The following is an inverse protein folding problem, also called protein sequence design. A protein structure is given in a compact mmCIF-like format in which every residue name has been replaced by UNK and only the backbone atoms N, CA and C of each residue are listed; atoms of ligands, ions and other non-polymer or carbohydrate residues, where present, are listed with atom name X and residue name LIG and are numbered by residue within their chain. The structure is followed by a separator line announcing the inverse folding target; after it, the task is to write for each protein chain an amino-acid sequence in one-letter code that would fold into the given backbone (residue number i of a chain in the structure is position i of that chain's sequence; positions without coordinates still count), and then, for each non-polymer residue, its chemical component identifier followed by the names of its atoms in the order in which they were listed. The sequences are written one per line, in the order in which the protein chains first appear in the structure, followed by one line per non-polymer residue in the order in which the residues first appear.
data_IF_303947178903
#
_entry.id   IF_303947178903
#
_cell.length_a   1.000
_cell.length_b   1.000
_cell.length_c   1.000
_cell.angle_alpha   90.00
_cell.angle_beta   90.00
_cell.angle_gamma   90.00
#
_symmetry.space_group_name_H-M   'P 1'
#
loop_
_entity.id
_entity.type
_entity.pdbx_description
1 polymer ?
#
# COMPACT_ATOMS: atom_id res chain seq x y z
N UNK A 1 8.84 4.19 -9.05
CA UNK A 1 9.39 3.64 -7.92
C UNK A 1 8.24 2.72 -7.84
N UNK A 2 8.18 1.66 -7.00
CA UNK A 2 7.18 0.93 -6.27
C UNK A 2 6.81 1.29 -4.57
N UNK A 3 6.02 2.10 -4.43
CA UNK A 3 5.57 1.89 -3.04
C UNK A 3 4.10 1.27 -2.25
N UNK A 4 4.71 0.73 -1.21
CA UNK A 4 3.73 -0.23 -0.40
C UNK A 4 4.07 0.13 1.12
N UNK A 5 2.71 0.38 1.85
CA UNK A 5 2.35 0.37 2.66
C UNK A 5 1.79 -1.17 3.69
N UNK A 6 2.46 -1.71 4.20
CA UNK A 6 2.40 -2.96 4.71
C UNK A 6 3.47 -2.99 5.88
N UNK A 7 2.90 -3.33 7.13
CA UNK A 7 3.34 -3.45 8.45
C UNK A 7 3.83 -4.91 9.15
N UNK A 8 3.29 -5.59 7.83
CA UNK A 8 3.53 -6.97 8.56
C UNK A 8 4.96 -7.62 7.87
N UNK A 9 6.51 -7.86 8.22
CA UNK A 9 7.58 -8.28 8.15
C UNK A 9 7.50 -9.50 7.38
N UNK A 10 6.53 -10.81 7.39
CA UNK A 10 6.73 -11.81 6.28
C UNK A 10 5.78 -11.25 5.35
N UNK A 11 4.73 -10.53 5.18
CA UNK A 11 3.74 -9.89 3.90
C UNK A 11 4.92 -9.50 3.24
N UNK A 12 5.73 -8.48 4.05
CA UNK A 12 6.82 -7.87 2.92
C UNK A 12 7.53 -8.75 2.14
N UNK A 13 8.11 -9.73 3.09
CA UNK A 13 9.23 -10.83 2.56
C UNK A 13 8.60 -10.73 1.31
N UNK A 14 7.59 -11.56 1.55
CA UNK A 14 7.02 -12.53 0.33
C UNK A 14 6.57 -11.60 -0.96
N UNK A 15 6.12 -10.00 -0.50
CA UNK A 15 5.72 -8.97 -1.40
C UNK A 15 7.12 -8.79 -2.30
N UNK A 16 8.46 -8.92 -1.45
CA UNK A 16 9.81 -8.44 -2.24
C UNK A 16 10.05 -9.58 -3.19
N UNK A 17 9.77 -10.90 -2.58
CA UNK A 17 10.41 -11.83 -3.38
C UNK A 17 9.54 -11.70 -4.93
N UNK A 18 8.23 -11.68 -4.97
CA UNK A 18 7.35 -11.20 -5.89
C UNK A 18 8.03 -10.43 -7.00
N UNK A 19 8.06 -9.36 -6.40
CA UNK A 19 8.56 -8.12 -7.22
C UNK A 19 10.08 -7.90 -7.50
N UNK A 20 10.37 -8.46 -6.98
CA UNK A 20 12.39 -8.98 -7.82
C UNK A 20 12.08 -9.65 -8.66
N UNK A 21 11.24 -10.12 -9.56
CA UNK A 21 11.15 -10.84 -10.81
C UNK A 21 10.63 -9.93 -11.82
N UNK A 22 10.03 -8.80 -11.63
CA UNK A 22 9.28 -8.07 -11.96
C UNK A 22 10.03 -6.76 -12.31
N UNK A 23 10.52 -6.49 -11.08
CA UNK A 23 11.26 -4.85 -11.34
C UNK A 23 12.72 -4.83 -10.93
N UNK A 24 13.34 -5.60 -11.47
CA UNK A 24 14.88 -5.90 -10.82
C UNK A 24 15.83 -4.41 -10.55
N UNK A 25 15.32 -3.06 -11.49
CA UNK A 25 16.19 -2.17 -11.79
C UNK A 25 15.14 -0.58 -10.19
N UNK A 26 14.12 -1.39 -10.08
CA UNK A 26 13.28 -0.03 -9.53
C UNK A 26 13.06 -0.42 -8.16
N UNK A 27 13.62 1.17 -7.33
CA UNK A 27 13.37 1.02 -5.91
C UNK A 27 12.21 0.60 -5.46
N UNK A 28 11.69 -0.38 -4.54
CA UNK A 28 10.58 -0.83 -3.41
C UNK A 28 10.41 -0.29 -2.32
N UNK A 29 9.67 1.06 -1.99
CA UNK A 29 9.59 1.04 -0.52
C UNK A 29 8.81 0.43 -0.16
N UNK A 30 9.12 0.20 1.51
CA UNK A 30 7.96 -0.53 2.38
C UNK A 30 7.95 0.85 3.46
N UNK A 31 6.65 1.03 4.16
CA UNK A 31 6.36 1.44 4.83
C UNK A 31 5.37 0.86 6.10
N UNK A 32 5.67 1.30 7.55
CA UNK A 32 4.82 0.86 8.38
C UNK A 32 4.06 2.08 8.70
N UNK A 33 4.14 2.97 8.24
CA UNK A 33 3.37 4.22 8.76
C UNK A 33 2.50 4.80 7.84
N UNK A 34 1.26 5.58 8.12
CA UNK A 34 0.64 6.45 6.80
C UNK A 34 1.45 7.67 6.98
N UNK A 35 1.90 8.33 8.02
CA UNK A 35 2.87 9.49 7.97
C UNK A 35 4.00 9.20 7.36
N UNK A 36 4.28 8.37 7.47
CA UNK A 36 5.74 8.25 7.25
C UNK A 36 5.95 7.92 5.30
N UNK A 37 4.37 7.37 4.89
CA UNK A 37 4.33 7.57 3.38
C UNK A 37 3.62 8.32 2.65
N UNK A 38 3.14 9.37 3.53
CA UNK A 38 2.29 10.14 2.80
C UNK A 38 3.79 11.48 3.20
N UNK A 39 4.44 11.65 3.96
CA UNK A 39 5.91 12.38 3.85
C UNK A 39 7.02 11.90 2.96
N UNK A 40 7.18 10.81 2.35
CA UNK A 40 7.77 10.35 1.30
C UNK A 40 6.81 11.02 -0.14
N UNK A 41 5.57 10.94 -0.07
CA UNK A 41 4.89 11.43 -0.97
C UNK A 41 5.22 12.76 -1.52
N UNK A 42 5.58 13.10 -0.67
CA UNK A 42 5.52 15.17 -1.12
C UNK A 42 6.76 15.54 -1.71
N UNK A 43 7.93 14.34 -1.73
CA UNK A 43 8.50 14.24 -3.25
C UNK A 43 8.89 13.85 -3.80
N UNK A 44 8.22 12.66 -4.10
CA UNK A 44 8.68 11.75 -5.05
C UNK A 44 7.07 11.01 -5.84
N UNK A 45 5.91 11.44 -5.57
CA UNK A 45 4.85 10.53 -5.65
C UNK A 45 5.12 10.80 -7.04
N UNK A 46 5.24 11.86 -8.06
CA UNK A 46 5.41 12.07 -10.07
C UNK A 46 6.12 10.74 -10.41
N UNK A 47 7.10 10.08 -9.83
CA UNK A 47 7.89 8.80 -10.01
C UNK A 47 7.52 7.29 -9.52
N UNK A 48 6.60 7.77 -8.66
CA UNK A 48 5.59 5.86 -8.31
C UNK A 48 4.97 5.69 -9.48
N UNK A 49 5.32 4.47 -9.50
CA UNK A 49 4.45 3.79 -10.94
C UNK A 49 3.46 3.01 -10.65
N UNK A 50 3.20 2.55 -8.78
CA UNK A 50 2.64 1.26 -8.68
C UNK A 50 2.61 1.82 -6.61
N UNK A 51 1.35 1.95 -6.09
CA UNK A 51 1.08 1.99 -5.15
C UNK A 51 0.23 0.82 -4.47
N UNK A 52 0.50 0.15 -3.15
CA UNK A 52 -0.01 -0.44 -2.80
C UNK A 52 -0.09 -0.38 -1.17
N UNK A 53 -1.16 -0.03 -0.82
CA UNK A 53 -1.99 -0.01 0.42
C UNK A 53 -2.72 -0.96 1.27
N UNK A 54 -1.97 -0.88 2.89
CA UNK A 54 -2.86 -2.12 3.36
C UNK A 54 -3.43 -0.97 4.27
N UNK A 55 -5.00 -1.24 4.90
CA UNK A 55 -5.53 -0.32 6.04
C UNK A 55 -5.38 -0.65 7.10
N UNK A 56 -5.13 -1.59 8.02
CA UNK A 56 -5.02 -2.41 9.25
C UNK A 56 -3.84 -2.30 9.63
N UNK A 57 -3.10 -1.25 10.03
CA UNK A 57 -1.92 -1.40 10.43
C UNK A 57 -1.93 -1.56 12.47
N UNK A 58 -0.68 -2.34 12.28
CA UNK A 58 -0.05 -2.72 13.93
C UNK A 58 0.23 -1.69 15.00
N UNK A 59 0.28 -1.47 15.74
CA UNK A 59 0.32 0.01 17.13
C UNK A 59 1.53 -0.43 16.73
N UNK A 60 3.02 0.47 16.97
CA UNK A 60 4.33 0.24 16.68
C UNK A 60 4.23 0.92 18.58
N UNK A 61 5.66 -0.37 18.76
CA UNK A 61 6.42 0.50 20.21
C UNK A 61 7.05 1.64 20.17
N UNK A 62 6.47 2.28 21.05
CA UNK A 62 7.59 3.88 21.52
C UNK A 62 8.33 3.52 22.03
N UNK A 63 9.13 4.69 22.50
CA UNK A 63 10.34 4.97 23.41
C UNK A 63 9.87 4.58 24.97
N UNK A 64 9.11 4.14 25.18
CA UNK A 64 8.89 4.08 26.91
C UNK A 64 8.00 2.45 26.60
N UNK A 65 8.27 1.55 27.42
CA UNK A 65 7.75 0.48 27.40
C UNK A 65 6.14 0.90 27.93
N UNK A 66 5.22 0.01 27.11
CA UNK A 66 3.87 0.29 27.05
C UNK A 66 3.10 1.92 26.02
N UNK A 67 4.01 2.25 26.18
CA UNK A 67 3.73 3.26 25.28
C UNK A 67 3.48 2.55 23.59
N UNK A 68 2.33 2.68 22.73
CA UNK A 68 2.46 3.01 21.79
C UNK A 68 1.97 4.00 21.23
N UNK A 69 2.33 3.86 19.72
CA UNK A 69 2.25 4.96 18.96
C UNK A 69 1.27 4.35 17.85
N UNK A 70 0.17 4.99 17.73
CA UNK A 70 -0.52 4.96 16.34
C UNK A 70 -0.09 4.95 15.12
N UNK A 71 0.14 3.94 14.44
CA UNK A 71 0.91 3.99 12.86
C UNK A 71 0.01 5.20 11.84
N UNK A 72 -1.49 5.48 12.46
CA UNK A 72 -2.30 6.04 11.42
C UNK A 72 -2.68 4.67 10.64
N UNK A 73 -3.84 4.73 9.13
CA UNK A 73 -4.42 3.98 8.23
C UNK A 73 -3.90 4.13 6.70
N UNK A 74 -3.92 3.03 5.98
CA UNK A 74 -4.36 3.38 4.80
C UNK A 74 -5.60 4.25 4.23
N UNK A 75 -6.35 4.40 5.10
CA UNK A 75 -7.28 5.91 4.68
C UNK A 75 -6.77 6.96 4.53
N UNK A 76 -5.72 7.53 5.60
CA UNK A 76 -5.07 8.28 6.13
C UNK A 76 -4.23 8.77 4.64
N UNK A 77 -3.48 7.97 3.88
CA UNK A 77 -3.03 7.84 2.51
C UNK A 77 -4.13 7.99 1.34
N UNK A 78 -4.66 7.23 1.56
CA UNK A 78 -6.17 7.31 0.44
C UNK A 78 -6.46 8.79 0.52
N UNK A 79 -6.74 9.24 1.64
CA UNK A 79 -7.37 10.81 1.49
C UNK A 79 -6.17 11.53 1.08
N UNK A 80 -4.75 11.62 1.70
CA UNK A 80 -3.73 12.75 0.95
C UNK A 80 -3.62 12.15 -0.45
N UNK A 81 -3.35 11.03 -1.34
CA UNK A 81 -3.81 11.16 -2.63
C UNK A 81 -4.85 11.10 -3.49
N UNK A 82 -6.09 11.29 -2.61
CA UNK A 82 -7.29 11.91 -3.46
C UNK A 82 -7.15 13.59 -3.52
N UNK A 83 -5.94 14.28 -2.48
CA UNK A 83 -5.46 15.52 -2.86
C UNK A 83 -4.79 16.25 -3.88
N UNK A 84 -4.13 14.61 -4.29
CA UNK A 84 -3.13 14.97 -5.62
C UNK A 84 -3.83 14.31 -7.37
N UNK A 85 -2.66 14.63 -8.05
CA UNK A 85 -3.28 14.13 -9.55
C UNK A 85 -2.83 12.64 -9.39
N UNK A 86 -4.08 12.04 -9.72
CA UNK A 86 -3.54 10.31 -9.97
C UNK A 86 -2.33 10.46 -11.27
N UNK A 87 -1.26 9.51 -10.73
CA UNK A 87 0.14 9.26 -11.40
C UNK A 87 -0.11 7.63 -11.73
N UNK A 88 -0.22 7.07 -10.92
CA UNK A 88 -0.41 5.71 -11.04
C UNK A 88 -1.53 4.81 -10.80
N UNK A 89 -1.82 3.31 -10.90
CA UNK A 89 -2.45 2.73 -10.27
C UNK A 89 -2.41 2.25 -8.50
N UNK A 90 -3.25 2.12 -7.87
CA UNK A 90 -3.11 1.87 -6.27
C UNK A 90 -3.99 0.65 -6.57
N UNK A 91 -3.41 -0.71 -5.71
CA UNK A 91 -3.51 -1.40 -4.88
C UNK A 91 -4.64 -1.05 -3.37
N UNK A 92 -5.61 -1.71 -3.16
CA UNK A 92 -6.28 -1.20 -1.83
C UNK A 92 -6.14 -3.07 -1.47
N UNK A 93 -5.11 -3.73 -0.12
CA UNK A 93 -5.62 -4.59 -0.09
C UNK A 93 -6.12 -4.86 2.09
N UNK A 94 -7.13 -5.44 1.89
CA UNK A 94 -7.51 -5.19 3.46
C UNK A 94 -8.63 -6.43 3.38
N UNK A 95 -8.76 -7.12 5.00
CA UNK A 95 -9.74 -7.77 5.28
C UNK A 95 -11.04 -6.98 5.23
N UNK A 96 -10.69 -5.51 5.96
CA UNK A 96 -11.73 -4.52 6.46
C UNK A 96 -12.88 -3.97 5.64
N UNK A 97 -13.50 -4.95 5.10
CA UNK A 97 -14.49 -4.14 4.24
C UNK A 97 -14.92 -2.86 4.08
N UNK A 98 -15.49 -2.49 4.70
CA UNK A 98 -16.11 -0.74 5.26
C UNK A 98 -14.86 0.00 4.88
N UNK A 99 -13.50 -0.14 5.33
CA UNK A 99 -12.64 0.57 4.90
C UNK A 99 -12.09 0.89 3.69
N UNK A 100 -11.80 -0.67 2.67
CA UNK A 100 -11.64 -0.63 1.89
C UNK A 100 -12.69 -0.37 0.48
N UNK A 101 -13.63 -0.12 1.08
CA UNK A 101 -14.83 0.53 0.12
C UNK A 101 -14.49 2.16 0.34
N UNK A 102 -14.00 2.31 1.70
CA UNK A 102 -14.34 4.10 1.70
C UNK A 102 -12.92 4.42 0.54
N UNK A 103 -11.71 3.82 1.14
CA UNK A 103 -10.93 4.05 0.44
C UNK A 103 -10.71 4.21 -1.11
N UNK A 104 -11.59 2.97 -1.41
CA UNK A 104 -11.38 2.75 -2.78
C UNK A 104 -12.29 3.83 -3.67
N UNK A 105 -13.32 4.15 -2.95
CA UNK A 105 -14.60 5.68 -3.36
C UNK A 105 -13.34 6.37 -3.58
N UNK A 106 -13.13 6.84 -2.33
CA UNK A 106 -12.14 8.39 -2.05
C UNK A 106 -11.11 8.45 -3.23
N UNK A 107 -10.48 7.10 -3.49
CA UNK A 107 -9.66 7.70 -4.47
C UNK A 107 -10.33 7.88 -6.05
N UNK A 108 -11.40 6.72 -6.14
CA UNK A 108 -11.79 6.88 -7.52
C UNK A 108 -12.55 8.20 -7.84
N UNK A 109 -13.15 8.80 -6.79
CA UNK A 109 -13.67 10.05 -6.80
C UNK A 109 -12.79 11.16 -7.15
N UNK A 110 -11.30 10.95 -6.95
CA UNK A 110 -10.30 11.67 -7.21
C UNK A 110 -9.48 11.12 -8.33
N UNK A 111 -10.07 10.12 -9.24
CA UNK A 111 -10.10 9.83 -10.42
C UNK A 111 -8.72 9.21 -10.53
N UNK A 112 -7.92 8.73 -9.37
CA UNK A 112 -7.13 7.26 -9.22
C UNK A 112 -7.46 6.07 -10.10
N UNK A 113 -6.85 4.84 -10.34
CA UNK A 113 -7.39 3.80 -10.92
C UNK A 113 -6.93 2.81 -9.91
N UNK A 114 -7.83 2.26 -9.09
CA UNK A 114 -7.92 1.41 -8.27
C UNK A 114 -8.49 0.27 -8.51
N UNK A 115 -7.63 -0.82 -7.72
CA UNK A 115 -8.06 -2.10 -7.38
C UNK A 115 -8.18 -2.75 -5.70
N UNK A 116 -9.43 -3.33 -5.72
CA UNK A 116 -9.17 -3.68 -4.29
C UNK A 116 -8.55 -5.27 -4.47
N UNK A 117 -8.14 -5.49 -3.21
CA UNK A 117 -7.63 -7.14 -3.04
C UNK A 117 -8.02 -7.58 -1.56
N UNK A 118 -8.95 -9.04 -1.61
CA UNK A 118 -9.22 -9.10 -0.05
C UNK A 118 -7.84 -10.58 -0.01
N UNK A 119 -7.10 -9.99 1.22
CA UNK A 119 -6.03 -10.94 1.70
C UNK A 119 -6.81 -12.58 2.15
N UNK A 120 -6.26 -13.28 2.09
CA UNK A 120 -6.85 -14.70 2.20
C UNK A 120 -5.69 -15.64 2.73
N UNK A 121 -5.70 -16.75 3.54
CA UNK A 121 -4.86 -17.92 3.51
C UNK A 121 -3.50 -17.10 4.16
N UNK A 122 -3.03 -16.19 5.06
CA UNK A 122 -2.01 -15.28 5.83
C UNK A 122 -1.17 -14.55 4.82
N UNK A 123 -0.60 -15.29 3.95
CA UNK A 123 0.71 -15.33 3.05
C UNK A 123 0.01 -15.67 1.29
N UNK A 124 -0.65 -16.77 1.12
CA UNK A 124 -1.03 -17.29 -0.04
C UNK A 124 -1.68 -16.39 -0.76
N UNK A 125 -2.50 -14.95 -0.53
CA UNK A 125 -2.80 -14.02 -1.46
C UNK A 125 -1.80 -13.60 -2.11
N UNK A 126 -0.75 -13.67 -1.55
CA UNK A 126 0.06 -12.47 -2.42
C UNK A 126 0.80 -12.99 -3.37
N UNK A 127 1.16 -14.35 -3.81
CA UNK A 127 1.62 -14.90 -5.15
C UNK A 127 -0.07 -15.03 -5.40
N UNK A 128 -0.53 -15.59 -5.10
CA UNK A 128 -1.99 -16.12 -6.13
C UNK A 128 -2.67 -15.10 -6.52
N UNK A 129 -3.12 -14.05 -6.01
CA UNK A 129 -3.80 -12.84 -6.53
C UNK A 129 -3.14 -11.24 -6.02
N UNK A 130 -2.50 -10.72 -5.54
CA UNK A 130 -1.93 -10.04 -5.49
C UNK A 130 -0.77 -9.45 -6.56
N UNK A 131 0.32 -10.08 -6.45
CA UNK A 131 1.83 -10.24 -7.65
C UNK A 131 0.83 -10.65 -8.78
N UNK A 132 -0.11 -11.56 -9.44
CA UNK A 132 -0.51 -11.48 -10.61
C UNK A 132 -1.49 -10.12 -11.26
N UNK A 133 -2.14 -9.29 -9.97
CA UNK A 133 -2.72 -8.18 -10.28
C UNK A 133 -1.70 -7.27 -10.29
N UNK A 134 -0.58 -7.03 -9.75
CA UNK A 134 0.64 -5.68 -9.85
C UNK A 134 0.77 -6.18 -11.41
N UNK A 135 1.44 -7.06 -11.88
CA UNK A 135 1.72 -7.53 -12.99
C UNK A 135 1.06 -6.30 -14.74
N UNK A 136 -0.42 -7.24 -13.76
CA UNK A 136 -1.13 -6.52 -14.84
C UNK A 136 -1.22 -5.29 -14.89
N UNK A 137 -0.73 -4.62 -13.87
CA UNK A 137 -1.18 -2.64 -13.85
C UNK A 137 0.39 -2.24 -14.01
N UNK A 138 1.54 -2.97 -13.90
CA UNK A 138 2.72 -2.62 -14.50
C UNK A 138 3.37 -2.71 -15.92
N UNK A 139 2.32 -3.69 -16.72
CA UNK A 139 2.32 -3.95 -18.07
C UNK A 139 2.07 -3.09 -19.08
N UNK A 140 1.22 -1.80 -18.18
CA UNK A 140 0.34 -0.53 -19.05
C UNK A 140 0.78 0.25 -18.83
#
# INVERSE_FOLDING_TARGET
MIVILEDNDDRQSIMRECLSSLVADQPIHFFKTALDTIDWFTGHLSETRFIALDHDLEMLEGDHPHKLIDPGTGRDVADFLATQQPVCPVIIHTTNFPAGVGMETTLKEARWKTKRIVPYGDLEWIPELWFPTVKILLDH
#
